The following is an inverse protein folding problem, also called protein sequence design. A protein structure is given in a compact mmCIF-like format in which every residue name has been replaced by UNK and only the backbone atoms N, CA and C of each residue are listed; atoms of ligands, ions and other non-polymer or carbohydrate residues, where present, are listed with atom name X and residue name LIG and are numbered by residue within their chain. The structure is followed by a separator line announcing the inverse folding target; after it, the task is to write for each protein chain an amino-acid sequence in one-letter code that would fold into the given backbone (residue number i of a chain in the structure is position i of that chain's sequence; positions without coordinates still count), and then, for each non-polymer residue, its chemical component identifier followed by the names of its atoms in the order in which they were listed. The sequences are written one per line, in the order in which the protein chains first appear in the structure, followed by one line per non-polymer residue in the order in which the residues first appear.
data_IF_884044493456
#
_entry.id   IF_884044493456
#
_cell.length_a   1.000
_cell.length_b   1.000
_cell.length_c   1.000
_cell.angle_alpha   90.00
_cell.angle_beta   90.00
_cell.angle_gamma   90.00
#
_symmetry.space_group_name_H-M   'P 1'
#
loop_
_entity.id
_entity.type
_entity.pdbx_description
1 polymer ?
#
# COMPACT_ATOMS: atom_id res chain seq x y z
N UNK A 1 8.08 -22.86 -0.36
CA UNK A 1 6.91 -23.14 0.33
C UNK A 1 7.27 -24.96 0.18
N UNK A 2 6.61 -25.48 0.90
CA UNK A 2 6.93 -26.98 0.98
C UNK A 2 6.02 -27.55 -0.35
N UNK A 3 6.94 -28.97 -0.71
CA UNK A 3 6.88 -29.27 -1.83
C UNK A 3 5.56 -29.98 -2.13
N UNK A 4 4.98 -29.34 -3.41
CA UNK A 4 3.19 -30.50 -3.00
C UNK A 4 3.40 -32.05 -3.62
N UNK A 5 2.99 -32.93 -2.97
CA UNK A 5 3.21 -34.48 -2.79
C UNK A 5 2.24 -34.57 -4.25
N UNK A 6 2.90 -35.76 -4.73
CA UNK A 6 2.63 -36.25 -6.69
C UNK A 6 1.09 -36.26 -6.22
N UNK A 7 0.34 -36.65 -5.62
CA UNK A 7 -0.81 -37.08 -5.77
C UNK A 7 -1.84 -35.43 -5.49
N UNK A 8 -1.70 -34.15 -5.09
CA UNK A 8 -1.89 -33.01 -5.35
C UNK A 8 -1.76 -32.53 -6.54
N UNK A 9 -0.70 -32.75 -7.15
CA UNK A 9 -0.42 -32.38 -8.64
C UNK A 9 -1.67 -33.05 -9.60
N UNK A 10 -1.89 -34.00 -9.14
CA UNK A 10 -3.01 -34.77 -10.16
C UNK A 10 -4.52 -34.47 -9.59
N UNK A 11 -4.83 -34.00 -8.15
CA UNK A 11 -6.06 -33.70 -7.95
C UNK A 11 -6.22 -32.32 -8.19
N UNK A 12 -4.97 -31.58 -8.00
CA UNK A 12 -5.28 -29.76 -8.53
C UNK A 12 -4.64 -28.91 -9.96
N UNK A 13 -3.58 -30.07 -10.25
CA UNK A 13 -3.41 -29.93 -11.86
C UNK A 13 -3.98 -29.51 -12.59
N UNK A 14 -4.17 -28.59 -13.15
CA UNK A 14 -5.20 -27.99 -13.89
C UNK A 14 -4.33 -28.52 -15.53
N UNK A 15 -5.56 -29.56 -16.12
CA UNK A 15 -5.35 -29.88 -17.27
C UNK A 15 -5.31 -28.91 -18.45
N UNK A 16 -5.29 -27.66 -17.97
CA UNK A 16 -6.19 -26.44 -18.13
C UNK A 16 -6.09 -25.32 -18.71
N UNK A 17 -4.77 -25.31 -19.71
CA UNK A 17 -4.39 -24.21 -20.37
C UNK A 17 -4.34 -24.75 -21.92
N UNK A 18 -5.12 -26.25 -22.28
CA UNK A 18 -4.81 -26.59 -23.61
C UNK A 18 -3.83 -27.14 -24.25
N UNK A 19 -2.71 -26.68 -23.49
CA UNK A 19 -1.04 -26.83 -24.48
C UNK A 19 -0.51 -28.33 -24.21
N UNK A 20 -1.35 -29.02 -23.66
CA UNK A 20 -1.25 -31.03 -23.62
C UNK A 20 0.30 -30.66 -22.80
N UNK A 21 0.73 -29.91 -21.73
CA UNK A 21 2.16 -30.05 -21.19
C UNK A 21 1.48 -30.85 -20.04
N UNK A 22 2.92 -31.15 -19.38
CA UNK A 22 2.04 -31.75 -17.59
C UNK A 22 2.66 -30.23 -16.76
N UNK A 23 1.60 -30.65 -15.91
CA UNK A 23 1.68 -29.62 -14.78
C UNK A 23 2.79 -29.17 -14.21
N UNK A 24 3.99 -29.53 -14.20
CA UNK A 24 5.03 -29.10 -13.65
C UNK A 24 6.09 -28.74 -14.67
N UNK A 25 6.03 -28.66 -15.63
CA UNK A 25 6.68 -28.20 -16.82
C UNK A 25 6.41 -26.94 -17.02
N UNK A 26 5.25 -26.50 -16.87
CA UNK A 26 4.75 -24.85 -17.10
C UNK A 26 5.09 -24.09 -15.72
N UNK A 27 5.20 -23.07 -15.51
CA UNK A 27 5.52 -22.06 -14.75
C UNK A 27 3.77 -21.57 -14.18
N UNK A 28 3.08 -21.67 -15.53
CA UNK A 28 1.95 -20.89 -14.97
C UNK A 28 0.68 -22.21 -14.62
N UNK A 29 1.14 -23.43 -14.90
CA UNK A 29 0.06 -24.19 -14.38
C UNK A 29 0.52 -24.81 -12.59
N UNK A 30 1.99 -24.54 -12.69
CA UNK A 30 2.34 -24.70 -11.39
C UNK A 30 1.62 -23.72 -10.62
N UNK A 31 1.76 -22.08 -10.52
CA UNK A 31 1.39 -21.25 -9.97
C UNK A 31 -0.30 -21.95 -9.54
N UNK A 32 -1.30 -21.73 -10.97
CA UNK A 32 -2.67 -22.61 -11.19
C UNK A 32 -2.96 -23.69 -10.13
N UNK A 33 -2.06 -24.24 -10.38
CA UNK A 33 -2.17 -25.52 -9.17
C UNK A 33 -1.74 -25.50 -7.97
N UNK A 34 -0.75 -24.65 -7.39
CA UNK A 34 -0.81 -24.53 -5.92
C UNK A 34 -2.16 -23.25 -5.54
N UNK A 35 -2.31 -22.33 -6.42
CA UNK A 35 -3.55 -21.79 -5.88
C UNK A 35 -4.75 -22.46 -5.89
N UNK A 36 -5.40 -23.31 -6.65
CA UNK A 36 -6.39 -24.19 -6.66
C UNK A 36 -6.24 -24.73 -5.20
N UNK A 37 -4.76 -25.24 -4.85
CA UNK A 37 -4.68 -26.36 -3.93
C UNK A 37 -4.72 -25.63 -2.56
N UNK A 38 -4.42 -23.95 -2.38
CA UNK A 38 -4.33 -23.23 -1.04
C UNK A 38 -6.11 -23.05 -0.77
N UNK A 39 -7.12 -22.61 -2.31
CA UNK A 39 -8.27 -22.13 -2.05
C UNK A 39 -8.95 -23.29 -1.56
N UNK A 40 -8.25 -24.62 -1.91
CA UNK A 40 -9.40 -25.75 -1.31
C UNK A 40 -9.17 -26.31 0.24
N UNK A 41 -8.16 -25.36 0.80
CA UNK A 41 -7.95 -25.12 2.52
C UNK A 41 -8.58 -24.69 2.93
N UNK A 42 -9.52 -25.37 4.15
CA UNK A 42 -10.15 -24.54 5.10
C UNK A 42 -10.02 -23.56 5.90
N UNK A 43 -10.27 -22.68 6.16
CA UNK A 43 -10.00 -21.59 7.46
C UNK A 43 -9.57 -20.45 6.62
N UNK A 44 -8.41 -19.81 7.40
CA UNK A 44 -8.76 -18.64 7.33
C UNK A 44 -7.02 -18.34 6.31
N UNK A 45 -6.64 -17.18 5.56
CA UNK A 45 -5.44 -17.05 4.85
C UNK A 45 -4.08 -17.41 5.74
N UNK A 46 -4.33 -16.98 6.38
CA UNK A 46 -3.02 -17.65 7.63
C UNK A 46 -2.94 -19.51 7.61
N UNK A 47 -4.13 -19.99 8.03
CA UNK A 47 -4.14 -21.31 7.85
C UNK A 47 -3.90 -21.84 6.66
N UNK A 48 -4.09 -21.28 5.44
CA UNK A 48 -3.65 -21.52 4.00
C UNK A 48 -2.16 -21.68 4.03
N UNK A 49 -1.18 -20.30 3.96
CA UNK A 49 -0.32 -20.25 4.77
C UNK A 49 0.65 -20.98 5.32
N UNK A 50 0.27 -21.20 6.09
CA UNK A 50 0.80 -22.16 7.33
C UNK A 50 1.15 -23.63 6.83
N UNK A 51 0.10 -23.82 5.84
CA UNK A 51 -0.36 -25.40 5.20
C UNK A 51 0.76 -24.93 4.22
N UNK A 52 1.02 -23.81 3.46
CA UNK A 52 2.08 -23.82 2.28
C UNK A 52 3.72 -23.48 2.73
N UNK A 53 3.91 -22.87 3.65
CA UNK A 53 4.72 -22.52 4.20
C UNK A 53 5.90 -23.13 5.60
N UNK A 54 4.97 -23.93 6.12
CA UNK A 54 4.89 -24.59 7.36
C UNK A 54 4.70 -23.33 8.84
N UNK A 55 5.29 -23.51 9.57
CA UNK A 55 5.19 -22.92 11.13
C UNK A 55 6.35 -21.76 10.78
N UNK A 56 6.95 -21.09 10.31
CA UNK A 56 7.76 -20.31 10.04
C UNK A 56 6.73 -18.49 9.18
N UNK A 57 6.96 -18.23 11.58
CA UNK A 57 6.45 -16.78 11.06
C UNK A 57 6.59 -15.61 10.12
N UNK A 58 8.20 -15.89 9.94
CA UNK A 58 8.92 -14.33 9.44
C UNK A 58 7.97 -14.40 8.27
N UNK A 59 8.47 -16.08 6.93
CA UNK A 59 7.88 -16.30 6.38
C UNK A 59 6.40 -15.77 5.85
N UNK A 60 5.57 -16.28 6.93
CA UNK A 60 3.94 -15.74 7.09
C UNK A 60 3.66 -14.86 6.66
N UNK A 61 4.56 -13.25 7.60
CA UNK A 61 3.77 -12.74 7.81
C UNK A 61 4.97 -11.73 6.59
N UNK A 62 5.88 -12.30 5.88
CA UNK A 62 6.03 -11.64 4.55
C UNK A 62 5.24 -11.69 3.46
N UNK A 63 4.66 -13.14 3.81
CA UNK A 63 3.61 -13.65 2.37
C UNK A 63 2.32 -12.59 2.54
N UNK A 64 2.01 -12.39 3.74
CA UNK A 64 0.60 -11.77 3.96
C UNK A 64 0.78 -10.47 3.73
N UNK A 65 1.88 -9.63 4.21
CA UNK A 65 2.47 -8.48 3.84
C UNK A 65 2.53 -8.21 2.22
N UNK A 66 2.94 -9.47 1.00
CA UNK A 66 2.72 -9.30 -0.18
C UNK A 66 1.53 -9.42 -0.76
N UNK A 67 0.84 -10.25 -0.31
CA UNK A 67 -0.63 -10.48 -0.32
C UNK A 67 -1.24 -9.05 -0.03
N UNK A 68 -1.49 -8.70 0.75
CA UNK A 68 -1.72 -6.81 0.95
C UNK A 68 -1.30 -6.18 -0.07
N UNK A 69 -0.34 -6.20 -0.15
CA UNK A 69 0.46 -5.32 -1.31
C UNK A 69 -0.47 -5.41 -2.39
N UNK A 70 -0.11 -6.62 -2.82
CA UNK A 70 -0.92 -7.01 -4.62
C UNK A 70 -2.28 -6.66 -4.43
N UNK A 71 -2.96 -6.92 -3.62
CA UNK A 71 -4.32 -6.61 -3.61
C UNK A 71 -4.68 -4.68 -3.49
N UNK A 72 -3.92 -4.26 -2.79
CA UNK A 72 -3.87 -3.22 -2.38
C UNK A 72 -3.41 -2.32 -3.87
N UNK A 73 -2.33 -2.97 -4.27
CA UNK A 73 -2.15 -2.84 -5.68
C UNK A 73 -2.80 -2.94 -7.58
N UNK A 74 -3.95 -4.40 -6.99
CA UNK A 74 -4.85 -4.18 -8.10
C UNK A 74 -4.34 -5.01 -9.50
N UNK A 75 -5.10 -5.52 -10.25
CA UNK A 75 -4.26 -6.47 -11.23
C UNK A 75 -3.88 -5.85 -12.51
N UNK A 76 -4.82 -4.34 -12.38
CA UNK A 76 -4.66 -3.77 -13.81
C UNK A 76 -3.29 -2.92 -13.42
N UNK A 77 -2.49 -2.45 -12.15
CA UNK A 77 -1.78 -1.88 -11.72
C UNK A 77 -0.44 -2.46 -12.24
N UNK A 78 -0.38 -4.32 -12.20
CA UNK A 78 0.81 -4.70 -12.24
C UNK A 78 0.58 -5.38 -13.77
N UNK A 79 -0.32 -5.34 -14.52
CA UNK A 79 -0.13 -5.25 -15.91
C UNK A 79 0.24 -4.10 -16.25
N UNK A 80 -0.60 -3.05 -16.36
CA UNK A 80 -0.48 -1.74 -17.13
C UNK A 80 0.99 -0.98 -16.42
N UNK A 81 0.98 -0.86 -14.86
CA UNK A 81 2.19 -0.17 -14.08
C UNK A 81 1.09 1.02 -14.00
N UNK A 82 1.72 1.68 -12.57
CA UNK A 82 1.08 2.28 -11.62
C UNK A 82 0.66 3.87 -12.37
N UNK A 83 1.49 4.25 -13.47
CA UNK A 83 1.18 5.36 -14.04
C UNK A 83 0.39 5.63 -15.34
N UNK A 84 -0.34 4.03 -15.64
CA UNK A 84 -1.29 4.30 -16.78
C UNK A 84 -2.71 4.73 -16.38
N UNK A 85 -3.32 5.99 -16.89
CA UNK A 85 -4.63 6.74 -16.50
C UNK A 85 -5.26 5.65 -16.36
N UNK A 86 -5.69 4.77 -16.55
CA UNK A 86 -7.06 3.69 -16.36
C UNK A 86 -6.78 2.80 -15.10
N UNK A 87 -5.29 2.86 -14.93
CA UNK A 87 -4.75 2.20 -13.22
C UNK A 87 -5.43 3.45 -12.12
N UNK A 88 -5.13 4.29 -12.45
CA UNK A 88 -5.03 5.56 -11.90
C UNK A 88 -6.41 5.80 -11.26
N UNK A 89 -7.16 6.11 -12.50
CA UNK A 89 -8.46 5.94 -12.45
C UNK A 89 -9.30 5.05 -11.58
N UNK A 90 -9.16 3.85 -12.09
CA UNK A 90 -9.76 1.91 -10.85
C UNK A 90 -9.10 2.66 -9.68
N UNK A 91 -7.66 3.06 -8.86
CA UNK A 91 -7.59 2.94 -7.83
C UNK A 91 -8.24 4.56 -6.85
N UNK A 92 -8.49 5.70 -7.56
CA UNK A 92 -9.53 6.51 -7.42
C UNK A 92 -10.95 6.10 -6.63
N UNK A 93 -11.15 5.44 -7.81
CA UNK A 93 -13.06 5.24 -7.48
C UNK A 93 -12.56 4.14 -6.50
N UNK A 94 -11.95 2.70 -6.30
CA UNK A 94 -11.86 2.19 -5.37
C UNK A 94 -11.35 2.80 -3.77
N UNK A 95 -10.89 3.53 -3.72
CA UNK A 95 -10.37 4.00 -2.48
C UNK A 95 -11.81 5.37 -1.87
N UNK A 96 -12.16 5.80 -3.03
CA UNK A 96 -13.10 6.63 -2.77
C UNK A 96 -14.79 5.66 -2.05
N UNK A 97 -14.78 4.47 -2.87
CA UNK A 97 -15.64 3.32 -2.62
C UNK A 97 -15.65 2.34 -1.68
N UNK A 98 -14.19 2.15 -0.85
CA UNK A 98 -13.87 1.62 0.43
C UNK A 98 -14.26 2.45 1.77
N UNK A 99 -15.18 1.21 2.39
CA UNK A 99 -15.47 1.53 3.56
C UNK A 99 -14.89 1.60 4.97
N UNK A 100 -13.81 0.93 4.54
CA UNK A 100 -12.60 0.81 5.28
C UNK A 100 -11.68 2.45 5.59
N UNK A 101 -11.72 2.68 4.28
CA UNK A 101 -10.99 4.39 4.32
C UNK A 101 -12.12 5.63 4.82
N UNK A 102 -11.80 6.43 6.05
CA UNK A 102 -12.65 7.73 6.02
C UNK A 102 -11.59 8.52 6.25
N UNK A 103 -12.34 9.33 4.96
CA UNK A 103 -11.51 10.46 4.38
C UNK A 103 -12.45 11.68 4.82
N UNK A 104 -11.67 12.77 4.87
CA UNK A 104 -12.80 14.38 4.95
C UNK A 104 -12.88 14.68 4.03
N UNK A 105 -13.87 15.62 3.82
CA UNK A 105 -14.52 16.09 2.70
C UNK A 105 -13.91 17.02 1.42
N UNK A 106 -12.50 17.54 1.91
CA UNK A 106 -11.44 18.07 0.96
C UNK A 106 -10.51 16.64 0.39
N UNK A 107 -10.29 15.99 1.22
CA UNK A 107 -9.60 14.76 0.55
C UNK A 107 -10.27 13.74 -0.05
N UNK A 108 -11.28 13.97 -0.27
CA UNK A 108 -12.14 13.37 -0.81
C UNK A 108 -12.29 14.03 -2.64
N UNK A 109 -11.95 15.26 -2.32
CA UNK A 109 -12.32 15.48 -3.58
C UNK A 109 -10.91 16.14 -4.30
N UNK A 110 -10.07 16.13 -3.58
CA UNK A 110 -8.55 15.82 -4.05
C UNK A 110 -8.25 13.92 -4.74
N UNK A 111 -8.78 13.88 -4.26
CA UNK A 111 -9.11 11.79 -5.00
C UNK A 111 -9.49 11.95 -6.19
N UNK A 112 -11.09 12.60 -5.93
CA UNK A 112 -11.71 12.72 -7.27
C UNK A 112 -11.16 13.65 -8.69
N UNK A 113 -10.28 14.59 -7.73
CA UNK A 113 -9.83 15.79 -8.84
C UNK A 113 -8.57 14.69 -9.67
N UNK A 114 -8.51 14.02 -9.13
CA UNK A 114 -7.10 13.02 -9.54
C UNK A 114 -5.57 13.52 -10.02
N UNK A 115 -5.65 14.08 -8.61
CA UNK A 115 -4.54 15.22 -8.06
C UNK A 115 -3.34 14.38 -7.14
N UNK A 116 -4.14 13.41 -6.89
CA UNK A 116 -3.32 12.24 -5.66
C UNK A 116 -2.34 11.42 -6.68
N UNK A 117 -0.87 11.42 -6.19
CA UNK A 117 -0.35 10.15 -6.92
C UNK A 117 -0.43 8.67 -6.13
N UNK A 118 -0.52 8.05 -7.43
CA UNK A 118 -1.55 6.64 -6.97
C UNK A 118 -0.74 5.82 -6.14
N UNK A 119 0.92 5.92 -5.84
CA UNK A 119 1.50 5.13 -4.62
C UNK A 119 0.55 5.79 -3.36
N UNK A 120 0.25 7.08 -3.27
CA UNK A 120 -0.37 7.65 -2.01
C UNK A 120 -1.66 6.62 -1.94
N UNK A 121 -2.34 6.53 -2.81
CA UNK A 121 -3.72 5.31 -3.18
C UNK A 121 -3.34 3.87 -2.97
N UNK A 122 -2.65 3.43 -3.42
CA UNK A 122 -2.13 2.35 -3.07
C UNK A 122 -1.76 1.96 -1.16
N UNK A 123 -0.99 2.92 -0.76
CA UNK A 123 -0.71 3.07 0.96
C UNK A 123 -1.96 2.92 1.33
N UNK A 124 -2.91 3.95 1.51
CA UNK A 124 -4.65 3.84 1.97
C UNK A 124 -5.24 2.02 1.60
N UNK A 125 -5.08 1.81 0.44
CA UNK A 125 -5.84 0.32 0.53
C UNK A 125 -4.98 -0.52 0.97
N UNK A 126 -3.56 -0.71 0.67
CA UNK A 126 -2.41 -1.17 1.64
C UNK A 126 -2.73 -1.60 3.40
N UNK A 127 -2.57 -0.13 3.62
CA UNK A 127 -3.15 -0.11 4.97
C UNK A 127 -4.68 -0.35 5.87
N UNK A 128 -5.28 -0.20 5.09
CA UNK A 128 -6.44 -0.80 4.98
C UNK A 128 -7.03 -2.37 5.24
N UNK A 129 -6.33 -2.96 4.31
CA UNK A 129 -5.81 -4.35 4.24
C UNK A 129 -5.32 -4.91 5.50
N UNK A 130 -4.47 -3.82 5.54
CA UNK A 130 -3.29 -4.60 7.06
C UNK A 130 -4.03 -4.42 8.51
N UNK A 131 -4.29 -3.33 8.06
CA UNK A 131 -5.22 -2.76 9.69
C UNK A 131 -6.84 -2.14 9.61
N UNK A 132 -7.65 -3.32 8.83
CA UNK A 132 -9.02 -2.57 8.86
C UNK A 132 -9.80 -1.72 8.49
N UNK A 133 -8.93 -0.35 9.01
CA UNK A 133 -9.75 0.73 9.02
C UNK A 133 -8.39 1.84 8.79
N UNK A 134 -8.39 2.76 8.27
CA UNK A 134 -7.61 3.92 7.83
C UNK A 134 -8.61 5.30 7.51
N UNK A 135 -7.90 6.04 8.87
CA UNK A 135 -8.34 7.56 8.73
C UNK A 135 -7.28 8.74 8.39
N UNK A 136 -7.59 9.34 7.09
CA UNK A 136 -6.99 10.20 6.85
C UNK A 136 -7.15 11.69 7.04
N UNK A 137 -6.57 12.14 7.80
CA UNK A 137 -6.64 13.59 8.20
C UNK A 137 -6.23 14.67 7.00
N UNK A 138 -5.02 14.28 6.32
CA UNK A 138 -4.93 15.55 4.85
C UNK A 138 -3.99 14.51 3.69
N UNK A 139 -4.57 15.29 2.56
CA UNK A 139 -4.09 15.32 1.20
C UNK A 139 -3.86 16.65 1.08
N UNK A 140 -3.90 17.02 -0.32
CA UNK A 140 -3.28 18.46 -0.27
C UNK A 140 -4.54 19.35 0.08
N UNK A 141 -5.63 19.38 -0.12
CA UNK A 141 -6.78 20.08 0.67
C UNK A 141 -6.70 20.32 1.84
N UNK A 142 -5.66 19.37 2.98
CA UNK A 142 -6.04 19.37 4.58
C UNK A 142 -4.28 19.70 5.22
N UNK A 143 -3.54 20.29 4.07
CA UNK A 143 -2.81 20.83 4.28
C UNK A 143 -1.97 21.92 4.56
N UNK A 144 -1.45 22.75 4.57
CA UNK A 144 -0.62 24.08 4.33
C UNK A 144 0.39 23.72 3.22
N UNK A 145 0.67 25.22 2.02
CA UNK A 145 1.59 24.49 1.05
C UNK A 145 3.22 24.76 1.80
N UNK A 146 3.48 25.44 2.91
CA UNK A 146 4.64 25.42 3.39
C UNK A 146 4.92 24.44 4.86
N UNK A 147 5.95 23.68 4.75
CA UNK A 147 6.03 23.30 6.11
C UNK A 147 6.32 24.15 7.31
N UNK A 148 6.30 23.25 8.41
CA UNK A 148 7.06 24.66 9.65
C UNK A 148 8.55 25.09 9.70
N UNK A 149 9.27 24.46 9.24
CA UNK A 149 10.34 25.11 8.33
C UNK A 149 10.20 25.75 7.16
N UNK A 150 9.74 25.98 6.63
CA UNK A 150 9.58 26.89 5.94
C UNK A 150 9.23 26.31 4.08
N UNK A 151 9.69 24.95 4.03
CA UNK A 151 10.09 24.17 3.01
C UNK A 151 8.43 24.25 1.81
N UNK A 152 8.37 23.39 0.74
CA UNK A 152 7.10 23.40 0.07
C UNK A 152 7.24 21.50 0.45
N UNK A 153 5.90 21.50 1.40
CA UNK A 153 4.99 20.28 1.89
C UNK A 153 4.95 19.53 0.43
N UNK A 154 5.57 17.93 0.20
CA UNK A 154 4.76 17.32 -0.27
C UNK A 154 2.90 17.10 -0.51
N UNK A 155 2.60 17.76 0.46
CA UNK A 155 1.17 17.70 0.22
C UNK A 155 0.64 18.30 -1.02
N UNK A 156 1.64 19.79 -1.06
CA UNK A 156 1.21 20.87 -2.30
C UNK A 156 1.38 20.06 -3.57
N UNK A 157 2.03 18.91 -3.65
CA UNK A 157 2.00 18.03 -5.49
C UNK A 157 1.44 16.78 -5.00
N UNK A 158 0.59 15.99 -4.10
CA UNK A 158 -0.30 15.32 -4.18
C UNK A 158 0.65 14.10 -3.81
N UNK A 159 1.69 14.08 -3.37
CA UNK A 159 2.50 13.09 -2.72
C UNK A 159 2.47 12.86 -1.64
N UNK A 160 1.93 13.38 -0.73
CA UNK A 160 2.06 12.86 0.97
C UNK A 160 0.31 12.63 1.20
N UNK A 161 0.39 12.25 2.41
CA UNK A 161 -0.85 11.73 3.04
C UNK A 161 -0.91 11.60 4.79
N UNK A 162 -1.30 12.08 5.77
CA UNK A 162 -1.50 12.15 6.61
C UNK A 162 -2.76 11.07 7.00
N UNK A 163 -2.29 9.78 8.20
CA UNK A 163 -2.95 9.47 8.69
C UNK A 163 -3.40 9.32 10.26
N UNK A 164 -4.33 9.52 10.91
CA UNK A 164 -4.67 9.69 11.93
C UNK A 164 -5.12 8.75 12.64
N UNK A 165 -5.68 7.77 12.25
CA UNK A 165 -5.96 6.26 12.62
C UNK A 165 -5.71 5.47 12.12
N UNK A 166 -5.11 4.29 11.98
CA UNK A 166 -5.77 2.57 12.16
C UNK A 166 -6.66 1.91 12.89
N UNK A 167 -7.13 0.99 12.70
CA UNK A 167 -7.87 -0.52 13.11
C UNK A 167 -8.93 0.29 14.48
N UNK A 168 -9.47 1.54 14.05
CA UNK A 168 -10.52 2.41 14.35
C UNK A 168 -9.51 3.20 15.51
N UNK A 169 -8.31 2.67 15.56
CA UNK A 169 -7.48 3.24 16.97
C UNK A 169 -6.35 4.58 16.52
N UNK A 170 -6.97 6.01 17.40
CA UNK A 170 -6.51 7.00 16.88
C UNK A 170 -4.69 6.72 17.04
N UNK A 171 -3.86 7.60 16.24
CA UNK A 171 -2.34 7.86 16.47
C UNK A 171 -2.21 8.67 17.40
N UNK A 172 -3.08 9.55 18.22
CA UNK A 172 -3.06 10.48 19.26
C UNK A 172 -3.19 9.89 20.62
N UNK A 173 -2.46 9.53 21.70
CA UNK A 173 -2.50 9.12 22.91
C UNK A 173 -2.08 8.09 22.56
N UNK A 174 -1.83 7.06 21.65
CA UNK A 174 -2.01 5.83 21.64
C UNK A 174 -0.34 5.60 20.98
N UNK A 175 0.65 6.06 21.58
CA UNK A 175 2.28 6.20 21.61
C UNK A 175 2.66 4.93 22.60
N UNK A 176 1.99 4.45 23.67
CA UNK A 176 2.36 3.17 24.61
C UNK A 176 3.31 2.19 23.69
N UNK A 177 4.26 1.81 24.09
CA UNK A 177 4.55 -0.05 23.93
C UNK A 177 5.50 0.26 22.55
N UNK A 178 6.58 -0.65 22.73
CA UNK A 178 7.31 -0.70 21.84
C UNK A 178 7.11 -1.10 20.23
N UNK A 179 5.69 -1.94 20.13
CA UNK A 179 5.24 -2.65 18.98
C UNK A 179 3.38 -2.06 18.66
N UNK A 180 3.11 -0.43 19.58
CA UNK A 180 2.15 -0.11 19.06
C UNK A 180 1.64 0.16 17.84
N UNK A 181 0.39 0.23 17.11
CA UNK A 181 0.19 0.71 15.84
C UNK A 181 0.67 1.43 15.53
N UNK A 182 1.47 2.59 15.37
CA UNK A 182 2.28 3.28 14.82
C UNK A 182 3.35 3.24 14.16
N UNK A 183 4.02 2.25 15.04
CA UNK A 183 5.45 1.21 14.75
C UNK A 183 4.54 0.17 13.90
N UNK A 184 4.16 -0.18 14.20
CA UNK A 184 3.83 -1.85 13.45
C UNK A 184 3.22 -1.25 12.05
N UNK A 185 2.66 0.05 11.33
CA UNK A 185 2.65 0.50 10.32
C UNK A 185 3.35 0.65 10.09
N UNK A 186 4.25 1.76 10.39
CA UNK A 186 5.66 2.11 10.15
C UNK A 186 6.90 1.01 9.42
N UNK A 187 7.20 -0.49 10.61
CA UNK A 187 8.04 -1.50 10.25
C UNK A 187 6.77 -2.28 8.53
N UNK A 188 5.86 -2.04 8.54
CA UNK A 188 5.35 -2.98 7.08
C UNK A 188 4.82 -1.90 5.96
N UNK A 189 5.03 -0.86 6.16
CA UNK A 189 5.64 0.45 5.07
C UNK A 189 6.47 0.14 4.54
N UNK A 190 7.93 0.42 5.55
CA UNK A 190 9.22 0.01 5.08
C UNK A 190 9.46 -1.44 4.59
N UNK A 191 8.88 -2.37 4.72
CA UNK A 191 9.02 -3.59 3.86
C UNK A 191 8.41 -3.52 2.48
N UNK A 192 7.81 -2.71 1.86
CA UNK A 192 7.32 -2.31 0.96
C UNK A 192 8.26 -2.90 0.02
N UNK A 193 7.78 -2.89 -1.32
CA UNK A 193 9.11 -2.58 -2.23
C UNK A 193 9.65 -1.82 -2.98
N UNK A 194 10.74 -2.00 -3.68
CA UNK A 194 11.62 -0.12 -4.09
C UNK A 194 10.37 0.69 -4.10
N UNK A 195 9.64 0.02 -5.60
CA UNK A 195 9.34 1.66 -5.90
C UNK A 195 8.00 1.98 -4.74
N UNK A 196 7.71 1.32 -4.01
CA UNK A 196 6.88 2.26 -3.18
C UNK A 196 7.71 2.30 -1.77
N UNK A 197 8.79 2.98 -1.83
CA UNK A 197 9.58 3.18 -0.50
C UNK A 197 8.95 4.78 -1.00
N UNK A 198 8.78 5.41 0.42
CA UNK A 198 8.89 6.24 0.79
C UNK A 198 10.03 7.36 0.99
N UNK A 199 9.89 8.52 0.18
CA UNK A 199 10.92 9.57 1.04
C UNK A 199 10.56 9.89 2.80
N UNK A 200 10.01 10.33 2.42
CA UNK A 200 8.98 10.82 4.06
C UNK A 200 8.56 9.87 4.71
N UNK A 201 8.52 8.80 6.26
CA UNK A 201 8.04 8.76 6.84
C UNK A 201 8.20 9.29 8.11
N UNK A 202 7.00 10.08 8.46
CA UNK A 202 7.55 10.49 9.97
C UNK A 202 6.61 10.62 10.57
N UNK A 203 6.60 10.46 11.61
CA UNK A 203 5.91 10.33 13.50
C UNK A 203 6.64 10.34 14.46
N UNK A 204 6.50 9.60 15.98
CA UNK A 204 7.65 10.14 17.02
C UNK A 204 8.51 8.84 16.91
N UNK A 205 8.48 8.26 15.92
CA UNK A 205 9.59 7.13 15.90
C UNK A 205 10.92 7.18 14.61
N UNK A 206 11.74 6.69 14.83
CA UNK A 206 12.96 7.03 13.73
C UNK A 206 13.30 5.27 13.51
N UNK A 207 12.79 4.67 12.88
CA UNK A 207 12.95 3.58 12.35
C UNK A 207 14.09 3.30 11.32
N UNK A 208 14.44 4.30 10.97
CA UNK A 208 15.93 4.44 10.09
C UNK A 208 15.15 4.70 8.56
N UNK A 209 16.59 4.70 7.55
CA UNK A 209 15.74 4.75 6.29
C UNK A 209 15.13 6.14 6.37
N UNK A 210 13.88 6.05 5.60
CA UNK A 210 13.17 7.03 5.45
C UNK A 210 12.17 7.36 6.39
N UNK A 211 12.59 6.75 7.42
CA UNK A 211 11.66 7.07 9.03
C UNK A 211 12.54 7.89 9.72
N UNK A 212 11.80 9.03 9.98
CA UNK A 212 12.16 9.98 11.13
C UNK A 212 10.89 10.77 12.12
N UNK A 213 11.89 10.83 13.39
CA UNK A 213 11.09 11.41 14.62
C UNK A 213 10.91 12.63 14.52
N UNK A 214 9.48 13.21 14.47
CA UNK A 214 9.59 14.73 14.54
C UNK A 214 8.64 14.93 16.23
N UNK A 215 8.50 15.72 16.84
CA UNK A 215 8.24 15.55 18.24
C UNK A 215 6.55 16.56 18.33
N UNK A 216 6.39 17.11 16.96
CA UNK A 216 4.59 17.72 16.51
C UNK A 216 4.11 16.54 15.69
N UNK A 217 4.59 15.16 15.37
CA UNK A 217 3.75 14.11 14.89
C UNK A 217 2.91 12.69 15.94
N UNK A 218 2.78 13.64 17.11
CA UNK A 218 2.30 13.16 18.34
C UNK A 218 1.08 11.86 17.40
N UNK A 219 -0.22 13.01 16.61
CA UNK A 219 -1.56 12.58 16.59
C UNK A 219 -1.32 11.88 15.15
N UNK A 220 -0.37 11.77 14.02
CA UNK A 220 -0.69 11.32 12.92
C UNK A 220 0.59 10.43 12.32
N UNK A 221 0.49 9.85 11.24
CA UNK A 221 2.18 9.34 10.31
C UNK A 221 1.85 9.89 9.13
N UNK A 222 2.99 10.76 8.62
CA UNK A 222 3.40 11.55 7.60
C UNK A 222 4.03 10.31 6.87
N UNK A 223 3.69 10.03 5.51
CA UNK A 223 4.22 9.50 4.38
C UNK A 223 3.84 10.35 3.13
N UNK A 224 5.51 10.34 2.92
CA UNK A 224 5.76 11.17 1.39
C UNK A 224 6.21 10.49 0.65
N UNK A 225 5.99 10.49 -0.84
CA UNK A 225 6.48 9.67 -1.92
C UNK A 225 7.50 10.67 -2.76
N UNK A 226 7.69 12.26 -2.60
CA UNK A 226 8.49 12.38 -3.40
C UNK A 226 8.64 12.72 -4.75
N UNK A 227 9.69 13.00 -5.75
CA UNK A 227 9.17 12.75 -7.01
C UNK A 227 9.98 11.78 -7.93
N UNK A 228 9.44 11.24 -8.53
CA UNK A 228 9.39 9.94 -8.83
C UNK A 228 10.32 10.97 -9.70
N UNK A 229 11.91 10.43 -10.15
CA UNK A 229 12.57 10.72 -11.10
C UNK A 229 12.15 10.62 -13.01
N UNK A 230 11.29 11.46 -12.77
CA UNK A 230 10.97 11.18 -14.48
C UNK A 230 10.47 13.41 -14.83
N UNK A 231 11.60 13.25 -15.35
CA UNK A 231 12.14 14.76 -15.53
C UNK A 231 10.74 15.04 -16.71
N UNK A 232 10.25 16.38 -16.18
CA UNK A 232 9.65 17.71 -16.73
C UNK A 232 9.28 18.77 -15.61
N UNK A 233 10.27 19.65 -15.31
CA UNK A 233 9.65 20.14 -14.26
C UNK A 233 9.22 21.56 -15.29
N UNK A 234 7.88 21.73 -14.95
CA UNK A 234 7.03 22.94 -15.38
C UNK A 234 6.71 23.86 -14.01
N UNK A 235 7.47 24.64 -13.55
CA UNK A 235 7.27 25.46 -12.45
C UNK A 235 6.29 26.36 -13.29
N UNK A 236 5.04 26.76 -12.77
CA UNK A 236 4.18 27.74 -13.13
C UNK A 236 4.87 29.04 -13.44
N UNK A 237 5.55 29.54 -14.50
CA UNK A 237 5.93 30.84 -14.34
C UNK A 237 4.89 31.98 -13.72
N UNK A 238 4.79 32.59 -13.02
CA UNK A 238 3.33 33.83 -12.67
C UNK A 238 3.94 34.71 -14.31
N UNK A 239 2.34 34.45 -14.86
CA UNK A 239 2.13 35.81 -15.30
C UNK A 239 1.62 37.26 -14.43
N UNK A 240 3.06 38.04 -14.42
CA UNK A 240 2.39 39.25 -14.47
C UNK A 240 2.00 40.15 -15.66
N UNK A 241 0.98 40.64 -15.38
CA UNK A 241 0.77 42.08 -16.17
C UNK A 241 -0.62 42.66 -15.61
N UNK A 242 -0.47 43.70 -14.98
CA UNK A 242 -0.83 45.36 -15.33
C UNK A 242 -2.13 45.53 -15.08
N UNK A 243 -2.57 46.38 -14.05
CA UNK A 243 -2.41 47.65 -13.78
C UNK A 243 -2.41 48.43 -12.53
#
# INVERSE_FOLDING_TARGET
GQRLPGAAWKTFGPAGEGDGKPPRASTTDQLATIAARLAAIPGTDGDRLRAYYGNNSSVIAHAQLTEAYHHALGLAAIEKGLSDPTVVAELQDRVLADKRVHNYPGGQNDIKAGIIDPRVLVSVEFLADRFHTVTISALVSGHSVFTASGNVSLHAFGQAIDIAALDDTPIYGHQSGADNITVRALKDLLRLPESMQPKELISLWALGGPSFALTDHDDHIHLGFGSVATGTSAIPVGSGAEH
#
